data_IF_490765041586
#
_entry.id   IF_490765041586
#
_cell.length_a   1.000
_cell.length_b   1.000
_cell.length_c   1.000
_cell.angle_alpha   90.00
_cell.angle_beta   90.00
_cell.angle_gamma   90.00
#
_symmetry.space_group_name_H-M   'P 1'
#
loop_
_entity.id
_entity.type
_entity.pdbx_description
1 polymer ?
#
# COMPACT_ATOMS: atom_id res chain seq x y z
N UNK A 1 28.05 19.05 -41.48
CA UNK A 1 28.73 19.79 -40.35
C UNK A 1 27.47 18.89 -40.13
N UNK A 2 27.26 17.33 -39.44
CA UNK A 2 26.26 16.54 -38.84
C UNK A 2 25.94 17.12 -37.57
N UNK A 3 24.83 17.83 -37.55
CA UNK A 3 24.06 18.21 -36.28
C UNK A 3 23.39 17.27 -36.02
N UNK A 4 23.71 15.96 -35.28
CA UNK A 4 22.88 15.05 -34.67
C UNK A 4 22.47 15.27 -33.29
N UNK A 5 21.38 16.30 -33.61
CA UNK A 5 20.37 16.62 -32.17
C UNK A 5 20.14 15.37 -31.32
N UNK A 6 21.00 14.92 -30.51
CA UNK A 6 20.76 13.82 -29.44
C UNK A 6 19.64 14.35 -28.47
N UNK A 7 17.68 13.99 -28.79
CA UNK A 7 16.97 14.52 -28.01
C UNK A 7 16.64 13.76 -26.81
N UNK A 8 17.15 14.25 -25.62
CA UNK A 8 16.97 13.44 -24.50
C UNK A 8 15.65 13.98 -23.97
N UNK A 9 14.68 13.40 -24.70
CA UNK A 9 13.36 13.89 -24.43
C UNK A 9 12.37 13.38 -25.46
N UNK A 10 12.91 12.17 -25.93
CA UNK A 10 11.22 11.33 -26.45
C UNK A 10 10.89 10.47 -25.38
N UNK A 11 9.44 11.19 -25.00
CA UNK A 11 8.97 10.37 -23.67
C UNK A 11 8.38 9.43 -24.42
N UNK A 12 9.20 7.62 -24.36
CA UNK A 12 8.35 6.39 -25.13
C UNK A 12 6.84 6.41 -24.83
N UNK A 13 6.28 6.18 -26.24
CA UNK A 13 4.73 5.87 -25.87
C UNK A 13 4.55 4.18 -24.61
N UNK A 14 4.04 4.46 -23.91
CA UNK A 14 4.91 3.38 -23.10
C UNK A 14 4.81 3.34 -21.49
N UNK A 15 5.61 4.37 -21.57
CA UNK A 15 6.44 4.75 -20.45
C UNK A 15 5.85 5.08 -19.20
N UNK A 16 4.02 5.29 -18.96
CA UNK A 16 3.53 5.08 -17.89
C UNK A 16 3.36 4.35 -16.94
N UNK A 17 4.21 4.18 -15.78
CA UNK A 17 3.46 2.89 -15.00
C UNK A 17 1.76 2.76 -14.75
N UNK A 18 1.94 1.61 -15.36
CA UNK A 18 0.64 1.22 -15.46
C UNK A 18 -0.49 1.29 -13.86
N UNK A 19 -1.51 1.71 -14.01
CA UNK A 19 -1.93 2.32 -12.64
C UNK A 19 -2.33 1.14 -12.17
N UNK A 20 -1.94 -0.28 -11.43
CA UNK A 20 -1.96 -0.64 -10.81
C UNK A 20 -3.25 -0.25 -9.87
N UNK A 21 -4.35 0.30 -10.17
CA UNK A 21 -5.85 0.57 -9.36
C UNK A 21 -6.30 -0.66 -8.46
N UNK A 22 -5.29 -0.79 -7.65
CA UNK A 22 -5.90 -1.67 -6.34
C UNK A 22 -6.74 -0.88 -5.67
N UNK A 23 -7.76 -1.40 -5.81
CA UNK A 23 -9.26 -0.40 -5.63
C UNK A 23 -9.19 -0.90 -3.74
N UNK A 24 -8.66 0.64 -3.55
CA UNK A 24 -8.89 1.38 -2.10
C UNK A 24 -10.16 1.35 -1.58
N UNK A 25 -10.33 0.14 -0.56
CA UNK A 25 -11.91 0.59 0.16
C UNK A 25 -11.51 1.63 1.40
N UNK A 26 -12.13 2.75 1.65
CA UNK A 26 -12.21 2.69 2.83
C UNK A 26 -13.28 2.38 4.15
N UNK A 27 -12.80 1.98 4.43
CA UNK A 27 -13.52 0.87 5.94
C UNK A 27 -13.61 2.66 6.96
N UNK A 28 -14.71 2.81 7.44
CA UNK A 28 -14.99 3.37 8.91
C UNK A 28 -15.51 2.75 9.94
N UNK A 29 -14.50 2.30 10.74
CA UNK A 29 -14.70 1.28 12.08
C UNK A 29 -15.14 2.26 13.72
N UNK A 30 -16.01 1.84 14.27
CA UNK A 30 -16.32 1.99 15.41
C UNK A 30 -14.93 1.11 16.25
N UNK A 31 -14.15 1.70 17.07
CA UNK A 31 -13.29 1.21 18.07
C UNK A 31 -13.16 1.71 19.32
N UNK A 32 -13.51 0.74 20.66
CA UNK A 32 -13.21 1.61 21.74
C UNK A 32 -11.86 2.07 22.40
N UNK A 33 -12.17 2.98 22.96
CA UNK A 33 -10.91 4.04 23.46
C UNK A 33 -9.85 3.40 23.67
N UNK A 34 -9.94 2.34 24.45
CA UNK A 34 -8.19 1.82 24.77
C UNK A 34 -7.91 0.46 23.79
N UNK A 35 -8.78 0.37 22.64
CA UNK A 35 -8.73 -0.67 21.33
C UNK A 35 -7.43 0.57 20.82
N UNK A 36 -8.01 1.71 20.63
CA UNK A 36 -7.52 2.65 19.79
C UNK A 36 -6.13 3.27 20.64
N UNK A 37 -6.00 2.99 21.67
CA UNK A 37 -4.46 3.73 22.37
C UNK A 37 -3.43 2.76 22.48
N UNK A 38 -3.81 1.37 22.45
CA UNK A 38 -3.43 -0.17 22.31
C UNK A 38 -2.54 0.60 20.52
N UNK A 39 -3.85 0.27 20.01
CA UNK A 39 -3.06 0.28 18.16
C UNK A 39 -2.56 1.59 17.88
N UNK A 40 -2.29 2.84 18.47
CA UNK A 40 -1.28 4.27 18.74
C UNK A 40 -0.25 3.53 19.10
N UNK A 41 0.03 2.85 20.38
CA UNK A 41 1.14 2.65 21.21
C UNK A 41 1.86 1.93 20.08
N UNK A 42 1.01 0.90 19.52
CA UNK A 42 1.51 -0.33 18.20
C UNK A 42 2.06 0.36 17.13
N UNK A 43 1.52 1.08 16.36
CA UNK A 43 2.03 2.32 15.52
C UNK A 43 2.90 2.87 15.71
N UNK A 44 3.42 3.36 17.44
CA UNK A 44 4.44 4.39 17.50
C UNK A 44 5.88 3.87 17.52
N UNK A 45 5.49 2.48 18.40
CA UNK A 45 6.60 1.33 18.28
C UNK A 45 7.58 1.34 17.16
N UNK A 46 6.70 0.70 16.06
CA UNK A 46 6.89 0.44 14.97
C UNK A 46 7.51 1.65 13.64
N UNK A 47 6.97 2.82 14.08
CA UNK A 47 7.27 4.28 13.32
C UNK A 47 6.35 4.08 11.83
N UNK A 48 5.25 3.24 12.12
CA UNK A 48 4.51 3.50 10.90
C UNK A 48 2.87 4.09 11.61
N UNK A 49 1.98 4.53 10.43
CA UNK A 49 0.75 4.66 10.86
C UNK A 49 -0.42 4.03 11.08
N UNK A 50 -1.05 4.62 12.14
CA UNK A 50 -1.89 3.59 12.15
C UNK A 50 -2.83 3.02 11.31
N UNK A 51 -3.28 3.41 10.37
CA UNK A 51 -4.09 2.46 9.32
C UNK A 51 -3.10 1.32 8.98
N UNK A 52 -1.66 1.63 8.46
CA UNK A 52 -0.87 0.49 8.03
C UNK A 52 -0.76 -0.82 8.84
N UNK A 53 -0.75 -0.02 10.62
CA UNK A 53 -0.71 -1.19 11.90
C UNK A 53 -2.23 -1.77 11.92
N UNK A 54 -3.01 -1.34 11.63
CA UNK A 54 -4.55 -2.17 11.42
C UNK A 54 -4.59 -3.31 10.36
N UNK A 55 -3.78 -2.63 9.30
CA UNK A 55 -3.79 -3.47 7.86
C UNK A 55 -2.91 -4.25 8.44
N UNK A 56 -1.73 -4.55 8.56
CA UNK A 56 -1.12 -5.41 9.48
C UNK A 56 -1.68 -6.79 10.41
N UNK A 57 -2.06 -6.17 11.69
CA UNK A 57 -2.80 -6.96 12.74
C UNK A 57 -4.24 -7.46 11.81
N UNK A 58 -5.25 -7.13 10.91
CA UNK A 58 -5.99 -7.72 10.03
C UNK A 58 -5.46 -8.85 9.05
N UNK A 59 -3.76 -8.72 8.16
CA UNK A 59 -3.67 -9.21 7.60
C UNK A 59 -2.88 -10.35 8.32
N UNK A 60 -2.34 -10.24 9.97
CA UNK A 60 -2.16 -11.76 10.63
C UNK A 60 -3.31 -12.61 11.45
N UNK A 61 -4.17 -11.75 11.40
CA UNK A 61 -5.50 -12.24 12.15
C UNK A 61 -6.26 -13.05 11.19
N UNK A 62 -6.51 -12.26 9.94
CA UNK A 62 -6.95 -12.85 8.50
C UNK A 62 -6.89 -13.82 7.70
N UNK A 63 -5.37 -13.52 7.44
CA UNK A 63 -3.94 -13.85 6.22
C UNK A 63 -3.91 -15.31 6.93
N UNK A 64 -4.74 -15.94 7.90
CA UNK A 64 -4.11 -17.40 8.33
C UNK A 64 -4.63 -18.32 7.56
N UNK A 65 -5.29 -17.99 6.54
CA UNK A 65 -6.33 -18.92 5.65
C UNK A 65 -6.37 -18.79 3.93
N UNK A 66 -5.02 -17.81 3.57
CA UNK A 66 -5.17 -17.99 1.58
C UNK A 66 -3.97 -19.47 1.83
N UNK A 67 -4.72 -20.51 1.62
CA UNK A 67 -4.43 -21.51 1.13
C UNK A 67 -4.37 -20.83 -0.68
N UNK A 68 -3.32 -21.17 -1.16
CA UNK A 68 -3.40 -20.60 -2.93
C UNK A 68 -4.23 -22.46 -3.46
N UNK A 69 -5.51 -22.45 -3.29
CA UNK A 69 -6.56 -22.92 -3.97
C UNK A 69 -5.94 -22.68 -5.48
N UNK A 70 -5.53 -23.14 -6.37
CA UNK A 70 -5.42 -22.92 -7.38
C UNK A 70 -3.91 -22.45 -7.65
N UNK A 71 -3.17 -23.31 -8.48
CA UNK A 71 -2.51 -23.64 -9.47
C UNK A 71 -2.37 -24.73 -10.58
#
# INVERSE_FOLDING_TARGET
MDEKKNGWGGKREGSGRKRVFAERVTLNSAVSAEARAMLDAYAASLGISRNAALERLIREHCGGSMSPCGA
#
